data_IF_970748886736
#
_entry.id   IF_970748886736
#
_cell.length_a   1.000
_cell.length_b   1.000
_cell.length_c   1.000
_cell.angle_alpha   90.00
_cell.angle_beta   90.00
_cell.angle_gamma   90.00
#
_symmetry.space_group_name_H-M   'P 1'
#
loop_
_entity.id
_entity.type
_entity.pdbx_description
1 polymer ?
#
# COMPACT_ATOMS: atom_id res chain seq x y z
N UNK A 1 18.13 46.34 -47.12
CA UNK A 1 17.96 46.13 -45.33
C UNK A 1 17.97 44.94 -45.19
N UNK A 2 18.91 44.77 -43.75
CA UNK A 2 19.48 43.66 -43.25
C UNK A 2 18.72 42.81 -42.78
N UNK A 3 18.95 41.40 -42.96
CA UNK A 3 18.53 40.11 -42.51
C UNK A 3 18.25 39.82 -40.92
N UNK A 4 17.04 40.03 -40.58
CA UNK A 4 16.99 39.40 -38.85
C UNK A 4 16.62 37.89 -38.48
N UNK A 5 17.91 37.10 -38.56
CA UNK A 5 17.95 36.05 -37.76
C UNK A 5 17.32 36.51 -36.46
N UNK A 6 15.91 35.66 -35.84
CA UNK A 6 15.52 35.42 -34.62
C UNK A 6 16.33 34.16 -34.74
N UNK A 7 17.24 34.32 -33.09
CA UNK A 7 17.76 33.19 -32.26
C UNK A 7 16.34 32.05 -31.84
N UNK A 8 16.48 31.14 -32.14
CA UNK A 8 16.08 29.87 -31.08
C UNK A 8 16.39 29.87 -30.19
N UNK A 9 15.92 30.51 -28.94
CA UNK A 9 15.76 29.98 -27.61
C UNK A 9 15.86 28.49 -27.63
N UNK A 10 16.66 27.63 -27.28
CA UNK A 10 17.63 26.79 -26.31
C UNK A 10 16.74 26.52 -25.28
N UNK A 11 15.77 26.16 -25.09
CA UNK A 11 14.84 25.61 -23.99
C UNK A 11 15.73 24.67 -23.45
N UNK A 12 16.05 24.81 -22.16
CA UNK A 12 17.28 23.66 -21.36
C UNK A 12 15.99 23.35 -20.42
N UNK A 13 16.67 21.92 -20.58
CA UNK A 13 15.96 20.92 -19.71
C UNK A 13 16.06 20.81 -18.44
N UNK A 14 15.19 21.49 -18.12
CA UNK A 14 14.93 21.40 -16.01
C UNK A 14 14.85 19.98 -15.89
N UNK A 15 15.99 19.45 -15.92
CA UNK A 15 16.12 18.32 -15.10
C UNK A 15 15.64 17.95 -13.23
N UNK A 16 15.33 16.88 -13.07
CA UNK A 16 14.35 16.72 -12.03
C UNK A 16 14.97 17.36 -10.27
N UNK A 17 13.83 17.77 -10.50
CA UNK A 17 14.44 18.37 -8.38
C UNK A 17 14.74 17.18 -7.94
N UNK A 18 15.50 16.45 -6.86
CA UNK A 18 16.07 15.53 -5.90
C UNK A 18 14.65 15.50 -5.70
N UNK A 19 14.00 13.99 -5.70
CA UNK A 19 13.11 13.43 -4.70
C UNK A 19 13.90 13.62 -3.20
N UNK A 20 13.66 14.72 -2.38
CA UNK A 20 14.42 14.83 -1.16
C UNK A 20 13.18 13.83 -0.48
N UNK A 21 13.45 12.59 0.23
CA UNK A 21 12.69 11.59 0.85
C UNK A 21 12.14 12.49 1.98
N UNK A 22 11.35 13.33 1.87
CA UNK A 22 10.58 13.93 3.40
C UNK A 22 10.44 12.45 4.55
N UNK A 23 11.59 13.52 5.42
CA UNK A 23 11.58 12.60 6.55
C UNK A 23 9.74 12.12 7.40
N UNK A 24 9.75 11.27 7.91
CA UNK A 24 8.08 10.90 8.52
C UNK A 24 8.34 11.95 9.76
N UNK A 25 7.30 12.78 9.65
CA UNK A 25 6.82 13.88 10.23
C UNK A 25 5.37 13.41 11.26
N UNK A 26 5.39 13.71 13.01
CA UNK A 26 4.11 12.99 13.58
C UNK A 26 3.05 13.69 13.03
N UNK A 27 1.99 12.90 12.26
CA UNK A 27 0.64 13.05 11.61
C UNK A 27 0.49 12.68 10.82
N UNK A 28 1.64 12.10 10.10
CA UNK A 28 2.07 11.87 9.05
C UNK A 28 0.74 10.69 8.27
N UNK A 29 0.77 9.39 9.80
CA UNK A 29 -0.13 8.29 9.83
C UNK A 29 -1.51 8.93 9.49
N UNK A 30 -2.00 9.64 10.50
CA UNK A 30 -3.55 10.51 10.18
C UNK A 30 -3.57 10.96 9.04
N UNK A 31 -2.67 11.81 8.13
CA UNK A 31 -3.28 12.55 7.05
C UNK A 31 -3.01 11.34 5.57
N UNK A 32 -2.28 10.33 5.96
CA UNK A 32 -2.34 9.35 4.87
C UNK A 32 -3.36 8.38 5.27
N UNK A 33 -4.00 8.11 6.48
CA UNK A 33 -5.09 7.39 6.82
C UNK A 33 -6.65 8.04 6.30
N UNK A 34 -6.31 9.59 6.19
CA UNK A 34 -7.55 9.99 5.99
C UNK A 34 -7.77 10.59 4.52
N UNK A 35 -6.85 10.15 3.89
CA UNK A 35 -6.75 10.70 2.14
C UNK A 35 -7.06 8.91 1.74
N UNK A 36 -6.56 7.59 2.30
CA UNK A 36 -7.29 6.42 2.07
C UNK A 36 -8.48 5.95 2.36
N UNK A 37 -8.98 6.38 3.29
CA UNK A 37 -10.51 6.43 3.70
C UNK A 37 -11.86 7.05 2.47
N UNK A 38 -10.88 8.52 2.34
CA UNK A 38 -11.77 9.40 1.18
C UNK A 38 -11.58 8.28 -0.18
N UNK A 39 -10.63 7.84 -0.54
CA UNK A 39 -10.06 7.43 -1.46
C UNK A 39 -11.38 6.15 -1.51
N UNK A 40 -11.49 4.82 -0.59
CA UNK A 40 -11.86 4.42 -0.62
C UNK A 40 -13.19 4.09 -0.30
N UNK A 41 -13.97 5.36 0.04
CA UNK A 41 -15.43 5.80 0.17
C UNK A 41 -16.06 6.34 -0.73
N UNK A 42 -15.12 6.61 -1.66
CA UNK A 42 -15.36 6.46 -3.21
C UNK A 42 -15.28 5.74 -4.31
N UNK A 43 -14.77 4.47 -3.69
CA UNK A 43 -14.40 3.41 -4.48
C UNK A 43 -15.25 2.10 -4.10
N UNK A 44 -15.89 1.88 -2.69
CA UNK A 44 -16.44 1.06 -2.25
C UNK A 44 -18.09 1.04 -1.65
N UNK A 45 -18.52 0.32 -1.31
CA UNK A 45 -19.98 0.25 -0.66
C UNK A 45 -19.77 0.86 0.72
N UNK A 46 -20.58 1.79 0.91
CA UNK A 46 -20.65 2.09 2.23
C UNK A 46 -20.54 0.78 3.38
N UNK A 47 -21.32 0.02 3.07
CA UNK A 47 -21.25 -1.39 3.96
C UNK A 47 -20.29 -2.07 4.30
N UNK A 48 -18.93 -2.62 3.10
CA UNK A 48 -17.45 -2.63 3.79
C UNK A 48 -16.88 -1.57 4.27
N UNK A 49 -17.30 -0.31 4.42
CA UNK A 49 -16.42 0.06 5.37
C UNK A 49 -17.32 0.67 6.85
N UNK A 50 -18.35 0.49 6.75
CA UNK A 50 -18.93 0.61 8.00
C UNK A 50 -18.65 -0.36 9.05
N UNK A 51 -18.60 -1.47 8.06
CA UNK A 51 -18.33 -3.53 8.99
C UNK A 51 -16.72 -2.83 9.28
N UNK A 52 -15.95 -1.85 9.08
CA UNK A 52 -14.34 -2.05 9.29
C UNK A 52 -14.62 -0.55 11.09
N UNK A 53 -15.58 -0.18 11.29
CA UNK A 53 -15.88 1.09 11.79
C UNK A 53 -16.29 0.24 13.73
N UNK A 54 -15.00 -0.60 14.12
CA UNK A 54 -15.16 -0.90 15.24
C UNK A 54 -14.57 0.64 15.79
N UNK A 55 -13.91 1.26 15.16
CA UNK A 55 -13.42 2.49 16.27
C UNK A 55 -13.97 3.51 15.24
N UNK A 56 -14.06 4.84 15.39
CA UNK A 56 -14.23 5.99 14.51
C UNK A 56 -13.58 6.01 13.45
N UNK A 57 -11.98 5.48 13.51
CA UNK A 57 -11.43 5.56 11.95
C UNK A 57 -10.67 4.10 11.91
N UNK A 58 -10.39 4.10 10.27
CA UNK A 58 -10.25 2.82 9.51
C UNK A 58 -8.47 2.62 9.53
N UNK A 59 -7.83 2.14 10.91
CA UNK A 59 -5.95 2.03 10.15
C UNK A 59 -5.90 2.75 9.10
N UNK A 60 -4.64 2.96 8.77
CA UNK A 60 -3.63 2.61 6.92
C UNK A 60 -3.52 1.24 6.66
N UNK A 61 -3.02 0.20 7.29
CA UNK A 61 -2.75 -0.96 7.69
C UNK A 61 -4.32 -1.47 6.99
N UNK A 62 -5.59 -0.94 8.01
CA UNK A 62 -6.75 -1.85 7.04
C UNK A 62 -6.97 -1.17 6.00
N UNK A 63 -6.77 -0.13 6.02
CA UNK A 63 -7.08 0.93 4.02
C UNK A 63 -6.54 -0.31 3.29
N UNK A 64 -5.33 -0.23 3.20
CA UNK A 64 -4.32 -1.03 2.48
C UNK A 64 -5.13 -2.48 2.23
N UNK A 65 -5.17 -2.96 3.27
CA UNK A 65 -6.02 -4.60 3.35
C UNK A 65 -7.69 -4.31 2.09
N UNK A 66 -7.99 -3.41 2.46
CA UNK A 66 -9.76 -3.08 1.70
C UNK A 66 -9.24 -2.86 0.39
N UNK A 67 -8.12 -1.98 0.20
CA UNK A 67 -7.56 -2.00 -1.14
C UNK A 67 -7.11 -2.73 -2.35
N UNK A 68 -6.14 -3.92 -1.34
CA UNK A 68 -5.85 -5.50 -1.82
C UNK A 68 -6.83 -5.95 -2.28
N UNK A 69 -8.07 -6.68 -1.41
CA UNK A 69 -9.43 -6.89 -1.20
C UNK A 69 -10.02 -6.87 -2.27
N UNK A 70 -10.12 -5.31 -2.92
CA UNK A 70 -10.64 -5.02 -3.90
C UNK A 70 -10.73 -4.32 -5.03
N UNK A 71 -9.46 -4.04 -4.98
CA UNK A 71 -8.65 -4.11 -6.00
C UNK A 71 -8.80 -2.34 -5.93
N UNK A 72 -8.55 -2.01 -5.18
CA UNK A 72 -8.89 -0.45 -5.18
C UNK A 72 -7.12 0.43 -5.65
N UNK A 73 -7.24 0.98 -6.59
CA UNK A 73 -5.75 2.19 -6.35
C UNK A 73 -5.87 2.84 -5.36
N UNK A 74 -4.54 2.70 -4.82
CA UNK A 74 -4.28 4.18 -3.97
C UNK A 74 -2.89 4.72 -4.18
N UNK A 75 -2.63 5.82 -4.31
CA UNK A 75 -1.18 6.64 -4.43
C UNK A 75 -0.48 5.77 -3.24
N UNK A 76 0.69 5.84 -3.86
CA UNK A 76 1.68 5.57 -2.22
C UNK A 76 2.01 6.72 -1.11
N UNK A 77 2.33 6.28 -0.05
CA UNK A 77 2.81 7.60 1.05
C UNK A 77 3.83 8.05 0.23
N UNK A 78 4.80 7.63 -0.14
CA UNK A 78 5.70 8.43 -0.61
C UNK A 78 5.01 9.65 -2.01
N UNK A 79 3.90 8.83 -2.61
CA UNK A 79 4.03 10.05 -3.66
C UNK A 79 2.93 11.23 -2.88
N UNK A 80 2.35 10.55 -1.39
CA UNK A 80 1.52 11.37 -0.72
C UNK A 80 2.26 12.59 0.30
N UNK A 81 3.65 12.24 0.51
CA UNK A 81 4.16 13.11 1.76
C UNK A 81 5.37 13.65 0.45
N UNK A 82 5.49 13.88 -0.85
CA UNK A 82 5.45 15.14 -1.91
C UNK A 82 4.41 16.05 -2.16
N UNK A 83 3.43 15.32 -2.46
CA UNK A 83 2.33 16.46 -2.51
C UNK A 83 1.57 16.80 -0.93
N UNK A 84 1.91 16.67 0.27
CA UNK A 84 1.50 17.22 1.38
C UNK A 84 0.14 16.14 1.58
N UNK A 85 0.10 14.99 0.98
CA UNK A 85 -1.20 14.76 1.62
C UNK A 85 -2.60 14.82 0.79
N UNK A 86 -2.39 15.70 -0.76
CA UNK A 86 -3.63 16.38 -1.11
C UNK A 86 -3.59 14.91 -2.48
N UNK A 87 -4.50 14.09 -2.89
CA UNK A 87 -4.54 13.09 -3.60
C UNK A 87 -5.09 13.51 -5.11
N UNK A 88 -5.73 14.78 -4.89
CA UNK A 88 -6.19 15.44 -6.49
C UNK A 88 -4.38 15.91 -6.99
N UNK A 89 -3.45 16.19 -6.60
CA UNK A 89 -2.01 16.37 -7.22
C UNK A 89 -1.59 15.01 -7.75
N UNK A 90 -1.59 14.21 -7.37
CA UNK A 90 -0.82 12.86 -7.79
C UNK A 90 -2.17 12.25 -8.94
N UNK A 91 -1.28 12.54 -10.27
CA UNK A 91 -1.67 11.55 -11.18
C UNK A 91 -2.06 10.11 -10.99
N UNK A 92 -3.07 9.79 -12.12
CA UNK A 92 -3.89 8.64 -11.66
C UNK A 92 -3.12 7.12 -12.15
N UNK A 93 -2.19 7.52 -13.19
CA UNK A 93 -1.26 6.35 -13.62
C UNK A 93 0.01 6.35 -12.54
N UNK A 94 0.39 7.11 -11.34
CA UNK A 94 0.95 6.67 -10.57
C UNK A 94 0.17 5.71 -9.24
N UNK A 95 -1.04 5.50 -9.41
CA UNK A 95 -1.90 5.12 -8.22
C UNK A 95 -1.95 3.25 -8.86
N UNK A 96 -1.34 2.48 -7.67
CA UNK A 96 -1.35 1.05 -8.03
C UNK A 96 -2.09 0.33 -6.88
N UNK A 97 -2.77 -0.36 -6.54
CA UNK A 97 -3.37 -1.88 -6.16
C UNK A 97 -1.93 -1.99 -5.19
N UNK A 98 -2.56 -1.60 -3.78
CA UNK A 98 -1.03 -1.88 -2.80
C UNK A 98 -0.91 -3.48 -2.91
N UNK A 99 0.73 -4.13 -2.57
CA UNK A 99 0.85 -5.65 -2.67
C UNK A 99 1.35 -5.67 -0.92
N UNK A 100 1.25 -5.17 -0.09
CA UNK A 100 1.43 -5.16 0.99
C UNK A 100 0.28 -4.99 1.90
N UNK A 101 -0.16 -5.31 3.31
CA UNK A 101 -0.90 -4.48 4.10
C UNK A 101 -0.04 -3.96 5.16
N UNK A 102 0.95 -4.17 5.27
CA UNK A 102 1.76 -3.10 6.74
C UNK A 102 1.27 -3.74 7.79
N UNK A 103 -0.05 -4.46 7.94
CA UNK A 103 -0.02 -4.78 9.33
C UNK A 103 0.58 -5.42 10.30
N UNK A 104 0.29 -5.17 11.54
CA UNK A 104 1.41 -6.02 12.46
C UNK A 104 0.48 -7.49 12.61
N UNK A 105 1.81 -8.08 12.86
CA UNK A 105 1.51 -9.77 13.24
C UNK A 105 0.35 -9.53 14.12
N UNK A 106 0.02 -9.40 15.47
CA UNK A 106 -1.24 -9.87 16.29
C UNK A 106 -2.27 -9.16 15.54
N UNK A 107 -2.07 -8.13 15.05
CA UNK A 107 -3.56 -7.72 13.95
C UNK A 107 -4.02 -8.93 12.90
N UNK A 108 -3.43 -9.36 12.71
CA UNK A 108 -3.09 -10.38 11.02
C UNK A 108 -4.26 -11.20 11.96
N UNK A 109 -3.65 -11.52 13.17
CA UNK A 109 -4.15 -13.07 13.73
C UNK A 109 -5.58 -12.55 14.59
N UNK A 110 -5.92 -11.12 15.16
CA UNK A 110 -7.04 -11.07 15.41
C UNK A 110 -8.30 -10.91 13.85
N UNK A 111 -7.69 -10.53 12.86
CA UNK A 111 -8.46 -9.94 11.99
C UNK A 111 -8.44 -10.79 10.80
N UNK A 112 -7.96 -11.98 10.29
CA UNK A 112 -7.10 -12.37 9.77
C UNK A 112 -6.17 -11.86 8.28
N UNK A 113 -6.05 -12.58 7.19
CA UNK A 113 -4.89 -12.59 6.05
C UNK A 113 -6.13 -11.65 4.85
N UNK A 114 -5.05 -11.04 4.45
CA UNK A 114 -6.17 -10.12 2.99
C UNK A 114 -6.57 -11.48 1.96
N UNK A 115 -7.40 -11.52 1.32
CA UNK A 115 -8.04 -12.55 0.16
C UNK A 115 -7.55 -11.80 -0.92
N UNK A 116 -6.56 -10.87 -1.23
CA UNK A 116 -5.52 -10.79 -2.49
C UNK A 116 -4.49 -11.27 -2.46
N UNK A 117 -3.52 -11.27 -3.21
CA UNK A 117 -2.30 -11.58 -3.20
C UNK A 117 -1.01 -10.30 -2.35
N UNK A 118 -0.64 -10.24 -1.12
CA UNK A 118 -0.19 -9.99 -0.02
C UNK A 118 0.96 -9.93 0.72
N UNK A 119 1.96 -9.05 0.36
CA UNK A 119 3.83 -9.61 0.77
C UNK A 119 3.67 -9.46 2.17
N UNK A 120 2.64 -8.77 2.91
CA UNK A 120 2.84 -9.03 4.51
C UNK A 120 2.47 -10.33 4.66
N UNK A 121 1.06 -10.91 4.45
CA UNK A 121 0.41 -11.93 4.54
C UNK A 121 1.24 -13.30 4.54
N UNK A 122 1.79 -12.86 2.79
CA UNK A 122 2.76 -14.26 2.80
C UNK A 122 4.19 -14.22 3.57
N UNK A 123 4.96 -13.19 3.62
CA UNK A 123 5.89 -13.62 4.41
C UNK A 123 5.75 -14.08 6.31
N UNK A 124 4.71 -13.28 6.53
CA UNK A 124 4.43 -13.66 8.10
C UNK A 124 3.78 -15.31 7.83
N UNK A 125 3.05 -15.62 6.55
CA UNK A 125 2.44 -17.36 7.01
C UNK A 125 3.74 -18.16 6.55
N UNK A 126 4.36 -17.71 5.68
CA UNK A 126 5.80 -18.51 5.06
C UNK A 126 6.81 -18.94 6.44
N UNK A 127 6.51 -18.66 7.66
CA UNK A 127 7.48 -18.20 8.97
C UNK A 127 6.65 -19.99 9.36
N UNK A 128 5.87 -20.70 8.82
CA UNK A 128 5.05 -21.90 8.86
C UNK A 128 6.32 -22.99 9.36
N UNK A 129 7.63 -23.07 10.28
CA UNK A 129 8.30 -24.37 10.11
C UNK A 129 7.57 -25.64 9.78
N UNK A 130 7.22 -26.28 9.18
CA UNK A 130 6.40 -27.27 8.64
C UNK A 130 6.52 -28.31 9.85
N UNK A 131 5.48 -28.80 10.63
CA UNK A 131 5.68 -29.49 11.41
C UNK A 131 6.05 -30.68 11.32
N UNK A 132 7.39 -31.52 11.52
CA UNK A 132 7.77 -33.19 11.80
C UNK A 132 6.79 -33.84 11.08
N UNK A 133 6.98 -34.74 9.95
CA UNK A 133 6.65 -35.68 9.62
C UNK A 133 6.98 -36.34 10.65
N UNK A 134 6.77 -36.70 11.91
CA UNK A 134 6.91 -37.83 12.98
C UNK A 134 5.65 -38.68 13.01
N UNK A 135 6.21 -39.73 12.55
CA UNK A 135 5.55 -41.14 13.04
C UNK A 135 4.42 -41.85 12.02
N UNK A 136 4.14 -42.79 11.44
CA UNK A 136 3.85 -44.25 11.22
C UNK A 136 4.84 -44.86 10.71
N UNK A 137 5.50 -45.79 11.81
CA UNK A 137 5.08 -47.14 12.16
C UNK A 137 5.06 -48.31 11.76
N UNK A 138 5.83 -49.29 11.31
CA UNK A 138 6.18 -50.87 11.52
C UNK A 138 6.01 -51.54 9.65
N UNK A 139 6.80 -51.91 9.10
CA UNK A 139 6.89 -53.23 8.70
C UNK A 139 7.91 -54.39 9.06
N UNK A 140 7.38 -55.28 9.77
CA UNK A 140 8.58 -56.20 10.43
C UNK A 140 9.21 -57.14 9.58
N UNK A 141 10.47 -57.36 9.17
CA UNK A 141 10.62 -58.60 9.38
C UNK A 141 12.04 -59.22 10.18
N UNK A 142 11.52 -60.10 11.11
CA UNK A 142 12.29 -61.17 11.61
C UNK A 142 13.16 -62.32 10.13
N UNK A 143 14.42 -62.28 9.80
CA UNK A 143 14.94 -63.46 11.17
C UNK A 143 16.44 -63.95 10.79
#
# INVERSE_FOLDING_TARGET
>A
APRRHHEVEAQAPLLPGGAMSRTFEKGDSNRCRNVYEQILRAGLPAAILEAQKKNKHVSVGRCRMLAINHRVALPSYEALSKVSFVDARIPRDEWSVPTDCKRFLKKLAEEGLCRGRCETCDQLTGDAPQPLQSSRSRQSARV
#
